data_IF_910069162272
#
_entry.id   IF_910069162272
#
_cell.length_a   1.000
_cell.length_b   1.000
_cell.length_c   1.000
_cell.angle_alpha   90.00
_cell.angle_beta   90.00
_cell.angle_gamma   90.00
#
_symmetry.space_group_name_H-M   'P 1'
#
loop_
_entity.id
_entity.type
_entity.pdbx_description
1 polymer ?
#
# COMPACT_ATOMS: atom_id res chain seq x y z
N UNK A 1 22.64 26.31 38.42
CA UNK A 1 22.75 25.33 37.22
C UNK A 1 21.54 24.11 37.08
N UNK A 2 21.00 23.84 37.97
CA UNK A 2 19.82 22.82 37.90
C UNK A 2 18.79 22.82 37.46
N UNK A 3 18.05 23.96 37.35
CA UNK A 3 17.18 24.96 36.34
C UNK A 3 17.10 24.87 34.90
N UNK A 4 18.72 25.31 34.96
CA UNK A 4 18.95 25.44 33.12
C UNK A 4 19.38 24.01 32.35
N UNK A 5 19.19 23.01 33.45
CA UNK A 5 19.51 21.50 33.05
C UNK A 5 18.25 21.03 32.66
N UNK A 6 17.18 21.10 33.46
CA UNK A 6 15.76 20.62 33.73
C UNK A 6 15.49 21.39 32.28
N UNK A 7 15.68 22.75 32.04
CA UNK A 7 14.72 23.17 30.77
C UNK A 7 15.40 22.69 29.60
N UNK A 8 16.68 22.10 29.57
CA UNK A 8 17.57 21.69 28.19
C UNK A 8 16.77 20.17 28.30
N UNK A 9 16.55 19.23 29.76
CA UNK A 9 16.19 17.99 29.40
C UNK A 9 14.73 18.13 28.48
N UNK A 10 13.89 19.57 28.95
CA UNK A 10 12.39 19.33 28.31
C UNK A 10 12.51 19.58 26.51
N UNK A 11 13.75 20.47 26.37
CA UNK A 11 13.85 20.77 24.96
C UNK A 11 14.16 19.47 24.27
N UNK A 12 14.53 18.75 24.87
CA UNK A 12 15.31 17.03 24.41
C UNK A 12 13.72 16.31 24.16
N UNK A 13 13.11 16.65 25.94
CA UNK A 13 12.44 15.47 25.30
C UNK A 13 11.10 16.22 24.19
N UNK A 14 10.79 17.35 24.06
CA UNK A 14 10.04 17.60 23.34
C UNK A 14 10.39 17.96 21.26
N UNK A 15 11.82 17.69 21.42
CA UNK A 15 12.43 17.41 20.20
C UNK A 15 12.35 15.67 19.80
N UNK A 16 12.67 14.74 20.58
CA UNK A 16 12.64 13.59 20.82
C UNK A 16 10.81 12.98 20.10
N UNK A 17 9.76 13.66 20.47
CA UNK A 17 8.55 13.24 20.36
C UNK A 17 8.29 13.59 19.33
N UNK A 18 8.69 14.56 18.67
CA UNK A 18 8.31 14.75 17.06
C UNK A 18 8.76 13.43 15.57
N UNK A 19 10.11 12.76 16.35
CA UNK A 19 10.53 11.98 15.78
C UNK A 19 9.69 10.85 15.16
N UNK A 20 8.77 10.50 15.79
CA UNK A 20 7.79 9.46 15.94
C UNK A 20 6.84 9.21 14.73
N UNK A 21 6.49 10.46 13.72
CA UNK A 21 5.59 10.24 12.74
C UNK A 21 6.39 10.36 11.55
N UNK A 22 7.39 9.39 11.09
CA UNK A 22 8.01 9.33 9.83
C UNK A 22 7.10 8.08 9.32
N UNK A 23 6.66 7.34 9.64
CA UNK A 23 5.50 6.06 8.92
C UNK A 23 4.34 6.73 8.27
N UNK A 24 4.46 7.34 7.64
CA UNK A 24 3.37 8.37 6.18
C UNK A 24 3.03 7.05 5.39
N UNK A 25 1.80 6.65 5.36
CA UNK A 25 1.79 4.81 5.22
C UNK A 25 2.41 4.83 3.82
N UNK A 26 2.85 3.75 3.98
CA UNK A 26 3.96 3.08 2.52
C UNK A 26 3.05 2.88 1.18
N UNK A 27 1.96 3.12 2.03
CA UNK A 27 0.87 2.58 0.81
C UNK A 27 0.62 3.78 -0.06
N UNK A 28 1.13 4.14 -1.09
CA UNK A 28 0.98 5.56 -1.77
C UNK A 28 0.52 4.68 -3.43
N UNK A 29 0.15 3.31 -3.80
CA UNK A 29 -0.30 2.71 -4.60
C UNK A 29 -2.25 2.83 -4.13
N UNK A 30 -2.75 3.68 -4.82
CA UNK A 30 -3.91 4.20 -4.81
C UNK A 30 -4.52 3.36 -4.96
N UNK A 31 -4.50 1.84 -6.12
CA UNK A 31 -4.92 1.22 -6.72
C UNK A 31 -4.43 -0.07 -6.57
N UNK A 32 -4.72 -1.20 -6.52
CA UNK A 32 -4.06 -2.73 -6.96
C UNK A 32 -4.63 -3.22 -8.39
N UNK A 33 -3.84 -3.55 -9.35
CA UNK A 33 -4.12 -4.02 -10.51
C UNK A 33 -3.90 -5.73 -10.22
N UNK A 34 -5.04 -6.46 -10.56
CA UNK A 34 -5.16 -7.86 -10.46
C UNK A 34 -5.54 -8.00 -12.01
N UNK A 35 -4.43 -9.51 -12.66
CA UNK A 35 -4.66 -9.68 -14.17
C UNK A 35 -6.04 -10.01 -14.04
N UNK A 36 -6.55 -10.44 -15.63
CA UNK A 36 -8.07 -11.12 -15.33
C UNK A 36 -7.53 -12.88 -16.11
N UNK A 37 -6.18 -13.13 -16.23
CA UNK A 37 -6.05 -14.45 -16.44
C UNK A 37 -4.27 -14.43 -16.11
N UNK A 38 -4.17 -15.41 -14.84
CA UNK A 38 -2.64 -15.41 -14.24
C UNK A 38 -1.85 -16.43 -15.66
N UNK A 39 -0.61 -15.65 -16.14
CA UNK A 39 0.16 -16.66 -17.17
C UNK A 39 0.43 -18.16 -16.62
N UNK A 40 0.27 -18.72 -15.88
CA UNK A 40 0.23 -20.11 -15.71
C UNK A 40 -1.06 -21.06 -15.85
N UNK A 41 -2.82 -20.20 -15.80
CA UNK A 41 -3.81 -20.62 -16.42
C UNK A 41 -3.97 -20.67 -17.46
N UNK A 42 -5.10 -21.55 -17.75
CA UNK A 42 -5.55 -21.42 -19.55
C UNK A 42 -6.50 -20.63 -20.02
N UNK A 43 -7.42 -20.09 -18.94
CA UNK A 43 -8.39 -19.55 -19.65
C UNK A 43 -8.72 -18.27 -17.85
N UNK A 44 -9.52 -17.16 -18.46
CA UNK A 44 -9.67 -15.85 -17.34
C UNK A 44 -10.05 -16.51 -16.37
N UNK A 45 -9.79 -16.03 -15.20
CA UNK A 45 -10.27 -16.65 -14.09
C UNK A 45 -10.42 -18.18 -13.57
N UNK A 46 -9.48 -19.07 -14.31
CA UNK A 46 -9.67 -20.28 -13.87
C UNK A 46 -9.32 -20.74 -12.61
N UNK A 47 -10.33 -21.42 -12.14
CA UNK A 47 -10.06 -21.94 -10.43
C UNK A 47 -10.50 -20.92 -9.34
N UNK A 48 -11.31 -19.50 -9.99
CA UNK A 48 -11.77 -18.23 -9.19
C UNK A 48 -10.54 -17.69 -8.82
N UNK A 49 -9.53 -17.82 -9.26
CA UNK A 49 -7.92 -17.28 -8.71
C UNK A 49 -7.72 -15.71 -8.72
N UNK A 50 -8.78 -15.27 -9.95
CA UNK A 50 -8.58 -14.01 -10.05
C UNK A 50 -9.78 -13.17 -9.40
N UNK A 51 -10.54 -13.56 -8.94
CA UNK A 51 -11.72 -13.74 -8.29
C UNK A 51 -11.35 -13.27 -6.92
N UNK A 52 -11.02 -14.27 -6.44
CA UNK A 52 -10.28 -14.76 -4.58
C UNK A 52 -9.34 -13.63 -4.76
N UNK A 53 -8.55 -13.14 -5.80
CA UNK A 53 -7.33 -12.27 -5.15
C UNK A 53 -7.86 -10.96 -5.03
N UNK A 54 -8.92 -10.72 -5.97
CA UNK A 54 -9.72 -9.13 -5.99
C UNK A 54 -10.63 -9.34 -4.91
N UNK A 55 -11.62 -10.17 -4.31
CA UNK A 55 -12.37 -10.46 -3.38
C UNK A 55 -11.33 -10.21 -1.78
N UNK A 56 -10.20 -10.94 -1.82
CA UNK A 56 -9.14 -10.79 -0.76
C UNK A 56 -8.47 -8.73 -0.54
N UNK A 57 -8.06 -8.39 -1.40
CA UNK A 57 -7.42 -6.68 -2.05
C UNK A 57 -8.90 -6.08 -1.06
N UNK A 58 -10.13 -6.30 -1.67
CA UNK A 58 -11.32 -5.22 -1.55
C UNK A 58 -11.54 -5.61 -0.37
N UNK A 59 -11.36 -6.90 0.65
CA UNK A 59 -11.27 -7.13 1.98
C UNK A 59 -10.28 -6.36 2.74
N UNK A 60 -9.32 -6.07 2.32
CA UNK A 60 -8.52 -5.23 3.42
C UNK A 60 -8.19 -4.13 2.68
N UNK A 61 -9.84 -3.16 2.29
CA UNK A 61 -9.93 -1.99 2.04
C UNK A 61 -8.97 -1.22 0.66
N UNK A 62 -8.34 -2.60 0.06
CA UNK A 62 -8.10 -1.99 -1.65
C UNK A 62 -8.83 -1.25 -2.41
N UNK A 63 -8.49 -0.07 -3.24
CA UNK A 63 -9.41 -0.02 -4.71
C UNK A 63 -8.97 -1.00 -5.81
N UNK A 64 -9.27 -2.42 -6.04
CA UNK A 64 -8.78 -3.07 -7.23
C UNK A 64 -9.75 -3.06 -8.33
N UNK A 65 -8.49 -2.61 -9.26
CA UNK A 65 -8.79 -2.49 -11.08
C UNK A 65 -8.50 -4.42 -11.35
N UNK A 66 -9.36 -4.60 -12.50
CA UNK A 66 -8.30 -5.52 -13.39
C UNK A 66 -7.55 -5.18 -14.34
N UNK A 67 -6.62 -5.57 -14.60
CA UNK A 67 -5.03 -5.10 -15.42
C UNK A 67 -6.17 -5.19 -17.20
N UNK A 68 -6.67 -4.35 -18.08
CA UNK A 68 -6.43 -3.37 -19.14
C UNK A 68 -6.02 -4.61 -19.91
N UNK A 69 -5.89 -5.43 -21.16
CA UNK A 69 -6.11 -5.94 -22.11
C UNK A 69 -4.95 -4.94 -22.72
N UNK A 70 -3.63 -4.74 -22.97
CA UNK A 70 -3.30 -3.76 -24.37
C UNK A 70 -3.79 -4.43 -25.38
N UNK A 71 -5.00 -4.22 -26.47
CA UNK A 71 -5.12 -4.60 -27.42
C UNK A 71 -3.24 -3.96 -28.54
N UNK A 72 -3.19 -5.04 -29.06
CA UNK A 72 -2.50 -4.30 -30.06
C UNK A 72 -3.14 -3.27 -30.99
N UNK A 73 -3.04 -1.92 -30.58
CA UNK A 73 -2.93 -1.21 -31.84
C UNK A 73 -2.28 -2.13 -33.63
N UNK A 74 -3.50 -2.47 -33.97
CA UNK A 74 -3.19 -2.75 -35.64
C UNK A 74 -2.76 -1.77 -35.97
N UNK A 75 -1.33 -1.61 -36.28
CA UNK A 75 -0.90 -0.44 -37.51
C UNK A 75 -0.98 -0.85 -38.66
#
# INVERSE_FOLDING_TARGET
>A
MKRKNVLMAIVFFIAFSVSGVAQQSLNSYKYVIVPKQYGFLKSEDQYQLNSLTKFLFDKEGFVVLYKKKKKPEEL
#
